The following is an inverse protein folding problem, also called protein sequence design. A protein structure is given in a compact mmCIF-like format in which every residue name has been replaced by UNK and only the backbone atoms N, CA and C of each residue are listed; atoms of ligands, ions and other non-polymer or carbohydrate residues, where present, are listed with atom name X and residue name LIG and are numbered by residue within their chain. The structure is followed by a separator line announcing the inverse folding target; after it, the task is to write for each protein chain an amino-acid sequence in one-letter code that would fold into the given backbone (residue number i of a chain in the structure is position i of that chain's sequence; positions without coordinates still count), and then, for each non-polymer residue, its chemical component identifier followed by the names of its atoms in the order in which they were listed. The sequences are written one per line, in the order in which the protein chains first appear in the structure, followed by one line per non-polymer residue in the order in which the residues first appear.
data_IF_472477165763
#
_entry.id   IF_472477165763
#
_cell.length_a   1.000
_cell.length_b   1.000
_cell.length_c   1.000
_cell.angle_alpha   90.00
_cell.angle_beta   90.00
_cell.angle_gamma   90.00
#
_symmetry.space_group_name_H-M   'P 1'
#
loop_
_entity.id
_entity.type
_entity.pdbx_description
1 polymer ?
#
# COMPACT_ATOMS: atom_id res chain seq x y z
N UNK A 1 4.79 44.40 -17.06
CA UNK A 1 3.51 45.53 -16.43
C UNK A 1 2.77 45.39 -17.38
N UNK A 2 1.40 44.13 -17.47
CA UNK A 2 0.22 44.34 -18.02
C UNK A 2 -0.68 45.78 -18.29
N UNK A 3 -1.00 46.13 -19.01
CA UNK A 3 -1.83 47.60 -18.99
C UNK A 3 -3.11 47.56 -18.52
N UNK A 4 -3.60 47.55 -17.27
CA UNK A 4 -4.97 47.49 -17.08
C UNK A 4 -5.80 48.60 -17.37
N UNK A 5 -6.05 47.45 -18.37
CA UNK A 5 -7.80 49.17 -18.23
C UNK A 5 -8.49 48.67 -17.77
N UNK A 6 -9.03 50.10 -16.58
CA UNK A 6 -10.09 50.00 -15.99
C UNK A 6 -11.15 49.73 -16.59
N UNK A 7 -12.47 48.96 -15.44
CA UNK A 7 -13.66 48.95 -15.57
C UNK A 7 -14.23 50.05 -16.82
N UNK A 8 -14.99 50.28 -17.34
CA UNK A 8 -15.40 51.17 -18.63
C UNK A 8 -16.84 51.27 -18.00
N UNK A 9 -17.34 52.62 -17.34
CA UNK A 9 -18.69 52.08 -16.92
C UNK A 9 -20.06 53.59 -18.47
N UNK A 10 -20.88 53.18 -17.94
CA UNK A 10 -22.02 53.80 -18.98
C UNK A 10 -22.28 54.84 -18.52
N UNK A 11 -22.14 56.39 -18.67
CA UNK A 11 -23.12 57.61 -18.10
C UNK A 11 -24.22 57.36 -19.19
N UNK A 12 -24.97 57.55 -17.65
CA UNK A 12 -26.28 58.04 -18.22
C UNK A 12 -26.83 59.46 -17.67
N UNK A 13 -26.07 60.10 -17.92
CA UNK A 13 -26.36 61.75 -17.28
C UNK A 13 -27.43 62.34 -18.07
N UNK A 14 -28.25 63.24 -18.18
CA UNK A 14 -28.71 63.95 -19.31
C UNK A 14 -28.70 65.24 -18.48
N UNK A 15 -28.67 66.45 -19.71
CA UNK A 15 -27.55 66.02 -20.59
C UNK A 15 -26.16 65.69 -20.92
N UNK A 16 -25.93 64.70 -21.65
CA UNK A 16 -24.52 64.57 -22.05
C UNK A 16 -23.90 63.27 -21.91
N UNK A 17 -24.75 61.87 -21.64
CA UNK A 17 -24.85 60.84 -21.48
C UNK A 17 -24.12 60.50 -22.55
N UNK A 18 -23.71 59.42 -22.60
CA UNK A 18 -23.26 58.03 -23.97
C UNK A 18 -24.23 57.95 -24.68
N UNK A 19 -24.27 57.86 -25.31
CA UNK A 19 -24.87 57.18 -26.91
C UNK A 19 -25.37 55.78 -26.73
N UNK A 20 -26.09 55.29 -27.72
CA UNK A 20 -26.03 53.82 -27.59
C UNK A 20 -24.70 53.09 -28.23
N UNK A 21 -24.42 53.87 -29.09
CA UNK A 21 -22.81 52.93 -29.76
C UNK A 21 -21.44 53.78 -28.41
N UNK A 22 -21.35 54.65 -27.60
CA UNK A 22 -20.50 54.85 -27.24
C UNK A 22 -20.82 53.72 -26.14
N UNK A 23 -22.03 53.49 -25.48
CA UNK A 23 -22.52 52.86 -24.48
C UNK A 23 -21.97 51.02 -25.05
N UNK A 24 -22.46 50.27 -26.17
CA UNK A 24 -21.61 49.33 -26.22
C UNK A 24 -20.63 49.28 -26.88
N UNK A 25 -19.89 50.56 -27.12
CA UNK A 25 -18.31 50.38 -26.91
C UNK A 25 -17.87 50.20 -25.69
N UNK A 26 -17.68 50.59 -24.89
CA UNK A 26 -17.59 50.24 -23.47
C UNK A 26 -18.08 48.98 -22.99
N UNK A 27 -19.26 48.73 -23.47
CA UNK A 27 -19.82 47.33 -23.08
C UNK A 27 -18.64 46.03 -23.78
N UNK A 28 -18.32 46.07 -25.15
CA UNK A 28 -17.53 45.02 -25.63
C UNK A 28 -15.88 45.44 -25.27
N UNK A 29 -15.47 46.88 -24.89
CA UNK A 29 -13.97 46.48 -24.02
C UNK A 29 -14.46 45.88 -22.93
N UNK A 30 -15.28 45.94 -22.19
CA UNK A 30 -15.36 45.16 -20.68
C UNK A 30 -15.44 43.92 -21.10
N UNK A 31 -15.49 43.15 -22.45
CA UNK A 31 -15.87 41.48 -22.28
C UNK A 31 -15.03 41.18 -23.41
N UNK A 32 -13.96 41.84 -24.13
CA UNK A 32 -13.04 41.49 -25.06
C UNK A 32 -11.67 41.01 -24.64
N UNK A 33 -11.39 41.51 -23.33
CA UNK A 33 -10.20 41.30 -23.08
C UNK A 33 -10.17 39.86 -22.04
N UNK A 34 -9.40 38.74 -22.42
CA UNK A 34 -9.62 37.99 -21.45
C UNK A 34 -8.70 37.85 -20.22
N UNK A 35 -7.67 39.18 -20.27
CA UNK A 35 -6.97 39.19 -19.00
C UNK A 35 -8.48 40.02 -17.95
N UNK A 36 -9.19 40.39 -17.62
CA UNK A 36 -9.89 40.76 -16.74
C UNK A 36 -10.47 39.74 -16.09
N UNK A 37 -11.13 40.38 -14.83
CA UNK A 37 -11.58 39.18 -14.19
C UNK A 37 -13.15 38.87 -14.80
N UNK A 38 -13.75 39.48 -15.04
CA UNK A 38 -15.18 39.95 -15.62
C UNK A 38 -15.20 39.11 -16.89
N UNK A 39 -14.35 38.53 -17.66
CA UNK A 39 -14.43 38.07 -18.92
C UNK A 39 -13.49 37.17 -19.50
N UNK A 40 -12.60 36.67 -18.03
CA UNK A 40 -11.86 34.92 -18.02
C UNK A 40 -12.99 33.65 -18.95
N UNK A 41 -12.66 33.09 -19.91
CA UNK A 41 -13.78 31.92 -19.98
C UNK A 41 -13.49 31.06 -19.27
N UNK A 42 -14.82 30.36 -19.43
CA UNK A 42 -14.77 28.70 -17.84
C UNK A 42 -14.40 27.75 -18.55
N UNK A 43 -13.85 26.92 -18.14
CA UNK A 43 -13.67 25.95 -18.48
C UNK A 43 -12.25 25.59 -17.22
N UNK A 44 -10.96 24.57 -18.33
CA UNK A 44 -10.60 23.42 -17.73
C UNK A 44 -9.34 23.88 -18.04
N UNK A 45 -8.73 24.85 -19.09
CA UNK A 45 -8.13 25.23 -19.62
C UNK A 45 -7.04 26.06 -18.83
N UNK A 46 -5.74 26.62 -18.74
CA UNK A 46 -4.83 27.19 -18.14
C UNK A 46 -5.48 28.85 -18.34
N UNK A 47 -5.50 29.55 -16.92
CA UNK A 47 -5.95 31.02 -16.97
C UNK A 47 -7.41 31.05 -17.05
N UNK A 48 -8.24 30.02 -17.03
CA UNK A 48 -10.00 30.39 -17.35
C UNK A 48 -10.38 30.21 -15.62
N UNK A 49 -12.02 30.46 -15.72
CA UNK A 49 -12.69 30.81 -14.29
C UNK A 49 -12.88 28.95 -14.37
N UNK A 50 -12.28 28.12 -13.26
CA UNK A 50 -13.31 26.56 -13.36
C UNK A 50 -14.81 26.17 -12.80
N UNK A 51 -15.02 25.86 -13.83
CA UNK A 51 -16.63 25.18 -13.80
C UNK A 51 -16.79 24.89 -11.72
N UNK A 52 -17.65 25.36 -11.21
CA UNK A 52 -17.63 24.62 -9.79
C UNK A 52 -18.02 22.68 -9.43
N UNK A 53 -18.38 22.03 -10.74
CA UNK A 53 -18.12 20.93 -10.38
C UNK A 53 -16.75 20.47 -10.76
N UNK A 54 -16.00 20.84 -11.00
CA UNK A 54 -14.50 20.75 -11.28
C UNK A 54 -13.75 21.12 -9.90
N UNK A 55 -14.28 22.33 -9.21
CA UNK A 55 -14.08 22.43 -8.00
C UNK A 55 -14.26 22.04 -7.15
N UNK A 56 -15.61 21.77 -6.89
CA UNK A 56 -16.05 20.09 -6.08
C UNK A 56 -15.75 19.40 -6.11
N UNK A 57 -14.85 18.61 -7.92
CA UNK A 57 -14.78 17.04 -7.74
C UNK A 57 -13.16 17.75 -6.87
N UNK A 58 -12.74 18.22 -7.08
CA UNK A 58 -11.19 18.61 -6.82
C UNK A 58 -11.16 19.01 -4.78
N UNK A 59 -11.97 19.55 -4.24
CA UNK A 59 -12.12 19.37 -2.96
C UNK A 59 -13.11 18.78 -2.43
N UNK A 60 -13.81 18.39 -2.71
CA UNK A 60 -14.84 17.21 -2.12
C UNK A 60 -14.30 15.96 -3.07
N UNK A 61 -14.11 15.15 -2.54
CA UNK A 61 -13.58 13.95 -2.94
C UNK A 61 -15.17 12.94 -3.81
N UNK A 62 -15.20 12.90 -4.48
CA UNK A 62 -16.05 11.10 -4.83
C UNK A 62 -15.24 10.41 -4.62
N UNK A 63 -16.77 9.09 -4.30
CA UNK A 63 -15.67 7.99 -4.11
C UNK A 63 -14.32 7.83 -5.48
N UNK A 64 -13.82 6.92 -5.14
CA UNK A 64 -12.62 6.23 -5.93
C UNK A 64 -13.58 5.37 -7.04
N UNK A 65 -13.27 5.83 -8.52
CA UNK A 65 -13.97 4.63 -9.21
C UNK A 65 -13.23 3.55 -9.54
N UNK A 66 -13.97 2.11 -9.45
CA UNK A 66 -12.92 1.22 -9.75
C UNK A 66 -12.54 0.85 -11.58
N UNK A 67 -11.65 0.46 -11.38
CA UNK A 67 -10.87 0.39 -12.55
C UNK A 67 -11.09 -0.72 -13.31
N UNK A 68 -12.00 -1.24 -13.04
CA UNK A 68 -12.51 -2.27 -13.60
C UNK A 68 -13.90 -1.87 -14.78
N UNK A 69 -14.29 -0.56 -14.33
CA UNK A 69 -15.54 -0.41 -14.72
C UNK A 69 -15.47 0.46 -16.12
N UNK A 70 -13.54 0.83 -16.27
CA UNK A 70 -13.31 1.29 -17.34
C UNK A 70 -12.19 0.32 -18.14
N UNK A 71 -12.45 -0.74 -17.80
CA UNK A 71 -11.42 -2.22 -18.17
C UNK A 71 -10.24 -1.88 -17.97
N UNK A 72 -9.53 -1.32 -17.33
CA UNK A 72 -8.12 -1.08 -16.56
C UNK A 72 -7.73 -2.39 -15.48
N UNK A 73 -7.19 -2.62 -15.48
CA UNK A 73 -6.58 -4.08 -14.94
C UNK A 73 -4.73 -4.03 -14.91
N UNK A 74 -4.13 -2.67 -15.49
CA UNK A 74 -2.62 -2.69 -15.22
C UNK A 74 -2.95 -1.50 -14.71
N UNK A 75 -2.15 -1.77 -13.01
CA UNK A 75 -1.79 0.08 -12.95
C UNK A 75 -0.83 0.47 -13.57
N UNK A 76 -0.23 0.69 -14.63
CA UNK A 76 0.47 1.03 -15.72
C UNK A 76 0.18 1.63 -16.38
N UNK A 77 -1.32 1.71 -16.66
CA UNK A 77 -2.38 2.14 -17.75
C UNK A 77 -3.67 2.85 -17.42
N UNK A 78 -3.22 3.67 -15.84
CA UNK A 78 -4.32 4.42 -15.23
C UNK A 78 -3.74 5.88 -15.31
N UNK A 79 -5.08 6.41 -16.11
CA UNK A 79 -5.37 7.59 -16.34
C UNK A 79 -4.58 8.78 -15.77
N UNK A 80 -3.71 9.87 -16.24
CA UNK A 80 -3.15 10.60 -15.07
C UNK A 80 -4.19 11.63 -14.33
N UNK A 81 -3.52 12.01 -13.51
CA UNK A 81 -4.46 12.91 -12.76
C UNK A 81 -6.08 12.49 -12.01
N UNK A 82 -6.41 11.16 -12.18
CA UNK A 82 -7.20 10.22 -11.59
C UNK A 82 -6.85 9.44 -10.68
N UNK A 83 -8.28 8.95 -9.50
CA UNK A 83 -8.08 8.48 -9.02
C UNK A 83 -8.98 7.32 -8.75
N UNK A 84 -8.51 5.98 -8.61
CA UNK A 84 -9.03 4.60 -9.26
C UNK A 84 -8.51 3.24 -8.16
N UNK A 85 -9.96 2.50 -7.79
CA UNK A 85 -9.53 1.45 -7.40
C UNK A 85 -8.81 0.53 -7.95
N UNK A 86 -8.14 -0.25 -8.16
CA UNK A 86 -7.76 -1.61 -8.59
C UNK A 86 -7.77 -2.96 -7.56
N UNK A 87 -8.28 -4.12 -8.16
CA UNK A 87 -8.10 -5.08 -7.14
C UNK A 87 -6.90 -5.64 -7.06
N UNK A 88 -6.67 -6.47 -5.67
CA UNK A 88 -5.71 -7.47 -5.25
C UNK A 88 -5.37 -7.95 -6.27
N UNK A 89 -3.95 -8.44 -6.56
CA UNK A 89 -3.57 -9.55 -7.96
C UNK A 89 -3.71 -8.90 -9.22
N UNK A 90 -3.95 -7.49 -9.64
CA UNK A 90 -3.91 -6.90 -10.90
C UNK A 90 -3.22 -6.41 -11.45
N UNK A 91 -2.14 -6.36 -13.24
CA UNK A 91 -1.01 -6.46 -13.33
C UNK A 91 -0.43 -5.03 -12.61
N UNK A 92 1.24 -5.35 -12.27
CA UNK A 92 1.87 -4.11 -12.08
C UNK A 92 1.47 -3.53 -10.98
N UNK A 93 0.57 -3.87 -9.80
CA UNK A 93 -0.02 -3.37 -8.75
C UNK A 93 1.37 -3.88 -7.53
N UNK A 94 1.37 -3.33 -6.41
CA UNK A 94 2.38 -3.81 -5.37
C UNK A 94 1.84 -4.84 -4.91
N UNK A 95 2.54 -5.69 -4.75
CA UNK A 95 3.11 -7.30 -3.85
C UNK A 95 1.92 -7.51 -2.87
N UNK A 96 1.27 -6.52 -2.26
CA UNK A 96 0.70 -6.74 -0.84
C UNK A 96 -1.12 -7.38 -1.48
N UNK A 97 -1.57 -7.53 -0.20
CA UNK A 97 -2.82 -8.14 -0.39
C UNK A 97 -4.06 -6.89 0.01
N UNK A 98 -3.58 -5.55 -0.86
CA UNK A 98 -4.68 -4.33 -0.45
C UNK A 98 -6.04 -4.80 -1.89
N UNK A 99 -7.04 -4.56 -1.04
CA UNK A 99 -8.02 -4.55 -2.14
C UNK A 99 -8.19 -3.07 -2.31
N UNK A 100 -7.45 -2.06 -2.50
CA UNK A 100 -7.77 -0.49 -2.59
C UNK A 100 -6.02 -0.65 -2.51
N UNK A 101 -5.58 0.16 -3.83
CA UNK A 101 -4.80 1.27 -4.29
C UNK A 101 -5.38 2.78 -4.40
N UNK A 102 -5.42 3.28 -3.85
CA UNK A 102 -5.56 4.90 -3.95
C UNK A 102 -4.72 5.36 -5.23
N UNK A 103 -4.94 5.50 -6.44
CA UNK A 103 -3.63 6.09 -7.29
C UNK A 103 -3.72 7.18 -7.30
N UNK A 104 -2.81 7.84 -7.29
CA UNK A 104 -2.76 9.74 -7.55
C UNK A 104 -1.68 9.28 -8.72
N UNK A 105 -1.46 9.29 -9.82
CA UNK A 105 -0.56 9.52 -10.79
C UNK A 105 -0.76 11.03 -10.73
N UNK A 106 0.57 11.75 -10.60
CA UNK A 106 1.13 13.40 -11.05
C UNK A 106 2.12 13.39 -11.85
N UNK A 107 1.48 14.29 -12.84
CA UNK A 107 2.63 14.65 -14.09
C UNK A 107 3.45 15.56 -13.15
N UNK A 108 4.79 14.88 -13.66
CA UNK A 108 6.02 15.90 -13.55
C UNK A 108 6.01 17.19 -14.24
N UNK A 109 6.01 18.31 -14.00
CA UNK A 109 5.81 19.69 -14.66
C UNK A 109 6.83 19.89 -15.45
N UNK A 110 7.80 19.01 -15.43
CA UNK A 110 8.95 19.05 -16.52
C UNK A 110 8.99 18.11 -17.60
N UNK A 111 7.96 16.85 -17.72
CA UNK A 111 7.34 16.35 -19.34
C UNK A 111 6.43 15.51 -18.84
N UNK A 112 5.50 15.36 -20.02
CA UNK A 112 4.23 14.45 -19.90
C UNK A 112 4.78 13.05 -19.97
N UNK A 113 6.01 12.55 -20.33
CA UNK A 113 6.37 10.93 -20.07
C UNK A 113 6.84 10.67 -18.34
N UNK A 114 6.74 11.59 -17.61
CA UNK A 114 7.46 11.31 -16.05
C UNK A 114 5.78 11.43 -15.37
N UNK A 115 5.89 10.07 -14.59
CA UNK A 115 4.61 10.52 -13.74
C UNK A 115 5.15 9.16 -12.32
N UNK A 116 4.33 9.79 -11.37
CA UNK A 116 4.72 9.53 -10.12
C UNK A 116 3.41 8.86 -9.64
N UNK A 117 3.45 7.45 -9.53
CA UNK A 117 2.18 6.96 -8.65
C UNK A 117 2.25 6.30 -7.28
N UNK A 118 1.41 6.85 -6.62
CA UNK A 118 1.36 6.39 -5.33
C UNK A 118 0.00 5.68 -4.98
N UNK A 119 0.63 4.45 -4.57
CA UNK A 119 -0.48 3.13 -4.03
C UNK A 119 -0.60 3.15 -2.59
N UNK A 120 -1.93 3.55 -2.17
CA UNK A 120 -2.22 3.19 -0.59
C UNK A 120 -3.57 2.55 -0.45
N UNK A 121 -2.57 1.47 0.11
CA UNK A 121 -3.39 0.26 0.55
C UNK A 121 -3.50 0.11 1.98
N UNK A 122 -4.57 -0.35 2.10
CA UNK A 122 -5.07 -0.73 3.66
C UNK A 122 -6.53 -0.89 4.13
N UNK A 123 -6.72 -1.96 5.48
CA UNK A 123 -8.28 -2.38 6.06
C UNK A 123 -7.74 -2.06 7.36
N UNK A 124 -8.33 -2.65 8.58
CA UNK A 124 -8.35 -2.09 9.46
C UNK A 124 -6.95 -2.82 10.58
N UNK A 125 -6.53 -3.72 9.82
CA UNK A 125 -5.32 -4.48 10.04
C UNK A 125 -3.60 -4.36 9.75
N UNK A 126 -4.15 -3.30 8.20
CA UNK A 126 -2.74 -3.58 7.80
C UNK A 126 -3.23 -1.95 6.95
N UNK A 127 -1.68 -1.07 6.78
CA UNK A 127 -1.92 -0.14 6.31
C UNK A 127 -0.51 0.36 5.39
N UNK A 128 -0.19 0.33 4.08
CA UNK A 128 1.05 0.14 3.04
C UNK A 128 0.59 1.63 2.22
N UNK A 129 1.35 2.26 1.79
CA UNK A 129 2.15 3.23 1.53
C UNK A 129 2.89 2.87 0.60
N UNK A 130 2.67 2.72 -1.34
CA UNK A 130 3.95 2.80 -2.13
C UNK A 130 4.29 3.63 -2.99
N UNK A 131 5.18 4.09 -3.32
CA UNK A 131 5.57 5.13 -4.57
C UNK A 131 6.63 4.83 -5.55
N UNK A 132 6.09 4.48 -6.97
CA UNK A 132 6.80 4.61 -7.82
C UNK A 132 6.75 5.97 -8.97
N UNK A 133 8.03 5.49 -9.94
CA UNK A 133 7.75 6.50 -11.19
C UNK A 133 8.22 6.34 -12.17
N UNK A 134 7.36 6.56 -13.56
CA UNK A 134 7.95 6.60 -14.55
C UNK A 134 8.89 7.03 -15.30
N UNK A 135 9.92 6.83 -15.92
CA UNK A 135 11.05 7.81 -16.74
C UNK A 135 10.69 8.65 -17.78
N UNK A 136 11.51 10.05 -17.98
CA UNK A 136 11.30 10.32 -19.10
C UNK A 136 11.30 9.34 -20.84
N UNK A 137 11.57 8.17 -20.45
CA UNK A 137 11.52 7.10 -21.64
C UNK A 137 10.84 6.00 -21.54
N UNK A 138 9.66 6.43 -20.53
CA UNK A 138 8.54 5.68 -20.22
C UNK A 138 8.41 4.59 -19.86
N UNK A 139 9.74 3.97 -19.25
CA UNK A 139 9.68 3.15 -18.77
C UNK A 139 9.09 3.03 -16.97
N UNK A 140 8.80 2.35 -16.67
CA UNK A 140 8.47 2.22 -14.88
C UNK A 140 9.59 1.83 -14.13
N UNK A 141 10.00 2.42 -12.73
CA UNK A 141 10.59 2.04 -12.38
C UNK A 141 9.68 1.15 -10.77
N UNK A 142 10.33 0.50 -10.31
CA UNK A 142 9.77 -0.70 -9.66
C UNK A 142 9.05 0.13 -8.23
N UNK A 143 8.15 -0.65 -7.32
CA UNK A 143 7.57 -0.23 -6.53
C UNK A 143 8.50 -0.45 -4.94
N UNK A 144 8.46 1.12 -4.60
CA UNK A 144 8.96 1.07 -3.25
C UNK A 144 7.97 1.53 -2.34
N UNK A 145 8.14 0.76 -1.08
CA UNK A 145 7.28 0.86 0.15
C UNK A 145 7.66 1.96 1.04
N UNK A 146 6.12 2.73 1.59
CA UNK A 146 6.79 3.55 2.75
C UNK A 146 6.77 3.26 4.07
N UNK A 147 7.68 2.95 4.94
CA UNK A 147 7.82 2.51 6.50
C UNK A 147 7.60 3.57 7.47
N UNK A 148 6.61 2.66 8.29
CA UNK A 148 5.41 3.68 9.23
C UNK A 148 6.14 3.11 10.28
N UNK A 149 5.39 3.59 11.57
CA UNK A 149 5.33 2.63 13.02
C UNK A 149 4.75 1.40 12.96
N UNK A 150 4.12 0.98 11.56
CA UNK A 150 3.22 0.10 11.43
C UNK A 150 4.01 -1.58 10.99
N UNK A 151 5.12 -1.35 9.93
CA UNK A 151 5.67 -2.00 9.76
C UNK A 151 7.32 -1.66 9.63
N UNK A 152 7.93 -1.19 10.83
CA UNK A 152 9.61 -1.28 11.34
C UNK A 152 8.78 -1.33 12.78
N UNK A 153 10.35 -1.60 13.63
CA UNK A 153 10.43 -0.97 15.07
C UNK A 153 11.88 -0.25 14.93
N UNK A 154 11.68 0.35 15.95
CA UNK A 154 12.69 0.89 16.90
C UNK A 154 13.98 0.49 17.31
N UNK A 155 15.12 -0.24 17.18
CA UNK A 155 16.12 -1.06 18.50
C UNK A 155 16.52 -0.28 19.47
N UNK A 156 16.96 -0.66 20.10
CA UNK A 156 17.74 0.08 21.90
C UNK A 156 18.94 1.26 21.38
N UNK A 157 19.10 1.65 20.28
CA UNK A 157 19.93 2.47 19.38
C UNK A 157 18.68 4.05 19.02
N UNK A 158 18.12 3.69 18.47
CA UNK A 158 17.11 4.34 17.87
C UNK A 158 17.09 3.95 16.20
N UNK A 159 17.40 3.48 15.93
CA UNK A 159 17.39 2.98 14.36
C UNK A 159 16.30 1.71 13.56
N UNK A 160 15.46 2.75 13.06
CA UNK A 160 14.69 1.97 12.09
C UNK A 160 15.13 0.29 11.33
N UNK A 161 14.43 -0.38 12.13
CA UNK A 161 14.83 -2.05 11.38
C UNK A 161 13.14 -2.54 10.67
N UNK A 162 13.57 -3.10 9.99
CA UNK A 162 12.57 -4.13 9.18
C UNK A 162 11.84 -4.80 10.58
N UNK A 163 10.69 -4.93 10.89
CA UNK A 163 10.05 -5.58 11.83
C UNK A 163 10.74 -7.47 11.25
N UNK A 164 10.83 -7.89 12.29
CA UNK A 164 10.87 -9.75 12.08
C UNK A 164 9.16 -10.56 11.75
N UNK A 165 9.22 -10.82 10.61
CA UNK A 165 8.25 -11.80 10.49
C UNK A 165 8.04 -13.08 11.76
N UNK A 166 6.72 -13.30 11.91
CA UNK A 166 6.23 -14.48 13.09
C UNK A 166 5.02 -14.83 12.33
N UNK A 167 5.02 -16.30 12.05
CA UNK A 167 3.58 -16.96 11.45
C UNK A 167 3.52 -18.19 12.61
N UNK A 168 2.01 -18.03 13.23
CA UNK A 168 1.35 -18.64 14.15
C UNK A 168 1.20 -19.98 13.19
N UNK A 169 1.31 -21.25 13.70
CA UNK A 169 1.19 -22.08 12.53
C UNK A 169 0.25 -23.18 13.51
N UNK A 170 -1.12 -23.34 13.36
CA UNK A 170 -2.23 -23.73 13.37
C UNK A 170 -1.99 -26.00 12.85
N UNK A 171 -3.16 -26.27 13.18
CA UNK A 171 -2.94 -27.86 12.70
C UNK A 171 -3.97 -28.26 11.31
N UNK A 172 -4.00 -26.71 10.69
CA UNK A 172 -4.95 -26.46 9.23
C UNK A 172 -4.48 -25.38 8.52
N UNK A 173 -4.19 -24.13 9.10
CA UNK A 173 -3.54 -22.84 8.75
C UNK A 173 -2.15 -22.62 9.25
N UNK A 174 -1.74 -21.14 8.69
CA UNK A 174 -0.58 -20.80 9.12
C UNK A 174 -1.70 -19.34 9.51
N UNK A 175 -1.03 -17.90 10.57
CA UNK A 175 -1.89 -16.51 10.49
C UNK A 175 -0.31 -15.83 10.60
N UNK A 176 0.15 -14.58 9.98
CA UNK A 176 1.00 -13.81 10.04
C UNK A 176 1.11 -12.64 10.72
N UNK A 177 2.08 -12.51 11.36
CA UNK A 177 1.88 -10.48 11.42
C UNK A 177 2.45 -9.47 9.80
N UNK A 178 2.02 -8.53 10.35
CA UNK A 178 2.03 -7.82 8.79
C UNK A 178 3.53 -8.10 7.74
N UNK A 179 4.50 -8.23 8.87
CA UNK A 179 5.71 -8.79 8.19
C UNK A 179 5.99 -9.79 6.76
N UNK A 180 5.02 -10.92 7.99
CA UNK A 180 4.97 -12.51 7.77
C UNK A 180 4.58 -12.48 6.35
N UNK A 181 2.90 -11.70 5.96
CA UNK A 181 2.24 -11.49 4.96
C UNK A 181 3.07 -10.73 3.83
N UNK A 182 4.34 -10.44 3.88
CA UNK A 182 5.25 -9.96 2.75
C UNK A 182 5.90 -11.18 2.34
N UNK A 183 6.07 -12.02 3.40
CA UNK A 183 7.00 -13.59 2.34
C UNK A 183 6.22 -13.98 1.43
N UNK A 184 4.64 -14.23 1.81
CA UNK A 184 3.83 -15.01 1.08
C UNK A 184 4.14 -16.28 1.61
N UNK A 185 4.48 -16.69 2.35
CA UNK A 185 4.40 -18.35 2.70
C UNK A 185 3.67 -19.03 2.73
N UNK A 186 4.09 -20.20 1.90
CA UNK A 186 2.88 -21.35 1.79
C UNK A 186 2.68 -22.71 2.99
N UNK A 187 1.95 -22.43 3.41
CA UNK A 187 1.57 -24.23 3.75
C UNK A 187 0.99 -24.97 3.60
N UNK A 188 1.86 -26.13 4.05
CA UNK A 188 1.28 -26.94 3.35
C UNK A 188 1.12 -28.33 4.63
N UNK A 189 0.21 -29.23 4.68
CA UNK A 189 -0.02 -30.16 5.82
C UNK A 189 -0.09 -31.68 5.11
N UNK A 190 1.07 -32.00 5.18
CA UNK A 190 1.79 -33.41 4.50
C UNK A 190 1.16 -34.53 5.27
N UNK A 191 0.71 -34.52 6.28
CA UNK A 191 -0.04 -35.67 7.57
C UNK A 191 -0.58 -35.39 9.04
N UNK A 192 -0.34 -36.28 9.77
CA UNK A 192 -0.96 -35.95 11.14
C UNK A 192 0.41 -35.25 11.74
N UNK A 193 0.14 -34.03 12.40
CA UNK A 193 1.21 -33.77 12.91
C UNK A 193 2.82 -33.48 11.88
N UNK A 194 2.74 -33.27 10.78
CA UNK A 194 3.61 -32.70 9.48
C UNK A 194 3.18 -31.59 8.70
N UNK A 195 4.16 -30.66 9.22
CA UNK A 195 3.80 -29.21 8.43
C UNK A 195 4.89 -28.62 7.71
N UNK A 196 4.73 -28.79 6.46
CA UNK A 196 5.52 -27.36 5.39
C UNK A 196 5.60 -25.84 5.23
N UNK A 197 6.40 -25.38 5.57
CA UNK A 197 6.45 -23.75 5.33
C UNK A 197 7.16 -23.61 4.66
N UNK A 198 6.81 -22.96 3.39
CA UNK A 198 7.99 -22.99 2.48
C UNK A 198 7.64 -20.98 1.76
N UNK A 199 8.52 -21.00 1.07
CA UNK A 199 8.79 -19.10 0.58
C UNK A 199 9.08 -18.22 2.19
N UNK A 200 10.07 -18.93 3.45
CA UNK A 200 10.64 -18.04 4.31
C UNK A 200 12.17 -17.56 4.31
N UNK A 201 12.10 -16.76 5.02
CA UNK A 201 13.43 -15.14 4.87
C UNK A 201 13.87 -16.69 5.68
N UNK A 202 13.98 -17.48 6.16
CA UNK A 202 14.86 -18.57 7.06
C UNK A 202 14.65 -17.86 8.97
N UNK A 203 14.65 -19.27 9.61
CA UNK A 203 14.59 -18.71 10.77
C UNK A 203 15.27 -17.78 11.51
N UNK A 204 14.79 -16.98 12.24
CA UNK A 204 15.58 -16.23 13.10
C UNK A 204 17.00 -17.18 14.23
N UNK A 205 17.88 -16.48 13.89
CA UNK A 205 19.17 -16.87 14.43
C UNK A 205 19.80 -16.88 16.02
N UNK A 206 19.01 -14.91 15.73
CA UNK A 206 19.49 -14.34 16.85
C UNK A 206 18.01 -14.17 17.87
N UNK A 207 18.09 -14.49 19.36
CA UNK A 207 16.82 -14.39 20.39
C UNK A 207 16.22 -16.12 19.98
N UNK A 208 14.37 -15.49 19.88
CA UNK A 208 13.69 -16.73 20.12
C UNK A 208 13.14 -16.80 18.41
N UNK A 209 13.39 -18.31 18.14
CA UNK A 209 12.74 -18.64 17.39
C UNK A 209 11.64 -19.51 17.17
N UNK A 210 11.26 -19.97 17.92
CA UNK A 210 9.89 -21.04 18.17
C UNK A 210 9.38 -20.88 19.83
N UNK A 211 7.90 -20.70 19.71
CA UNK A 211 6.93 -20.79 20.80
C UNK A 211 6.32 -22.42 20.65
N UNK A 212 6.20 -23.10 21.80
CA UNK A 212 4.87 -23.77 22.09
C UNK A 212 4.07 -23.96 22.92
N UNK A 213 2.80 -24.48 22.08
CA UNK A 213 1.51 -24.11 23.07
C UNK A 213 1.66 -24.83 24.50
N UNK A 214 1.63 -24.20 25.56
CA UNK A 214 1.59 -24.51 26.55
C UNK A 214 0.18 -24.35 27.70
N UNK A 215 -0.33 -25.34 28.85
CA UNK A 215 -1.46 -25.34 29.31
C UNK A 215 -1.60 -24.23 30.35
N UNK A 216 -2.62 -24.51 31.04
CA UNK A 216 -2.45 -23.02 32.05
C UNK A 216 -1.57 -22.93 33.02
N UNK A 217 -0.95 -23.90 33.39
CA UNK A 217 0.22 -24.54 34.11
C UNK A 217 1.58 -24.29 33.67
N UNK A 218 1.60 -24.09 32.75
CA UNK A 218 2.92 -24.03 31.66
C UNK A 218 3.23 -25.04 31.21
N UNK A 219 2.91 -26.56 31.38
CA UNK A 219 3.22 -27.48 30.75
C UNK A 219 3.30 -27.55 29.13
N UNK A 220 4.10 -28.12 28.12
CA UNK A 220 3.81 -28.07 26.81
C UNK A 220 2.79 -29.01 26.43
N UNK A 221 2.02 -28.51 25.61
CA UNK A 221 1.08 -29.75 25.09
C UNK A 221 1.72 -30.73 24.23
N UNK A 222 2.18 -30.06 23.45
CA UNK A 222 3.13 -30.67 22.19
C UNK A 222 4.73 -30.72 22.03
N UNK A 223 5.42 -32.03 21.95
CA UNK A 223 6.86 -31.49 21.45
C UNK A 223 6.92 -31.74 20.27
N UNK A 224 7.87 -31.17 19.36
CA UNK A 224 8.61 -30.62 18.31
C UNK A 224 10.08 -31.36 17.71
N UNK A 225 9.92 -31.56 16.20
CA UNK A 225 11.13 -30.62 15.65
C UNK A 225 10.92 -30.42 14.47
N UNK A 226 12.22 -29.28 14.31
CA UNK A 226 12.11 -28.27 13.38
C UNK A 226 13.11 -28.48 12.92
N UNK A 227 13.24 -28.33 11.21
CA UNK A 227 14.59 -28.14 10.83
C UNK A 227 14.26 -27.06 9.38
N UNK A 228 15.13 -26.58 8.84
CA UNK A 228 15.30 -25.96 7.93
C UNK A 228 16.25 -26.18 6.63
N UNK A 229 15.36 -26.00 5.12
CA UNK A 229 16.61 -25.94 4.12
C UNK A 229 16.30 -25.27 3.00
N UNK A 230 16.98 -24.47 2.30
CA UNK A 230 16.51 -23.28 1.50
C UNK A 230 15.28 -22.47 1.27
N UNK A 231 15.16 -22.00 2.04
CA UNK A 231 13.42 -21.39 2.97
C UNK A 231 12.67 -21.89 3.16
N UNK A 232 12.46 -23.23 3.51
CA UNK A 232 11.54 -24.24 3.28
C UNK A 232 11.82 -24.98 4.94
N UNK A 233 10.89 -24.95 5.47
CA UNK A 233 10.70 -24.95 7.21
C UNK A 233 9.91 -26.22 7.25
N UNK A 234 10.26 -27.09 7.95
CA UNK A 234 10.21 -29.00 7.91
C UNK A 234 9.42 -28.74 9.55
N UNK A 235 8.44 -28.97 10.39
CA UNK A 235 7.55 -28.65 11.72
C UNK A 235 7.12 -29.84 11.47
N UNK A 236 7.22 -30.56 12.84
CA UNK A 236 6.46 -31.72 13.19
C UNK A 236 6.50 -31.52 14.47
N UNK A 237 5.14 -32.65 14.67
CA UNK A 237 4.80 -32.25 16.47
C UNK A 237 4.19 -33.43 16.70
N UNK A 238 4.28 -34.41 18.29
CA UNK A 238 4.16 -35.19 18.58
C UNK A 238 4.10 -35.68 19.90
N UNK A 239 3.33 -36.87 20.89
CA UNK A 239 3.13 -36.44 21.85
C UNK A 239 4.95 -36.67 22.18
N UNK A 240 4.69 -36.38 23.98
CA UNK A 240 5.57 -35.83 24.83
C UNK A 240 6.05 -37.43 24.98
N UNK A 241 7.17 -37.96 25.34
CA UNK A 241 7.31 -39.30 26.09
C UNK A 241 8.74 -38.60 27.26
N UNK A 242 8.98 -39.25 28.14
CA UNK A 242 9.64 -38.82 29.24
C UNK A 242 10.87 -40.01 28.90
N UNK A 243 12.19 -39.57 28.65
CA UNK A 243 13.22 -39.92 28.95
C UNK A 243 13.67 -39.96 30.40
N UNK A 244 14.17 -41.07 30.53
CA UNK A 244 14.82 -41.76 31.69
C UNK A 244 15.90 -41.60 31.82
N UNK A 245 17.07 -41.13 30.52
CA UNK A 245 18.19 -41.27 30.29
C UNK A 245 18.91 -39.89 31.09
N UNK A 246 18.17 -38.82 30.14
CA UNK A 246 18.41 -37.57 30.06
C UNK A 246 17.54 -37.04 31.05
N UNK A 247 16.41 -37.44 31.83
CA UNK A 247 15.58 -36.62 32.73
C UNK A 247 14.73 -35.55 32.01
N UNK A 248 14.37 -35.56 30.55
CA UNK A 248 13.84 -34.73 30.15
C UNK A 248 12.80 -34.75 29.18
N UNK A 249 11.50 -34.35 29.14
CA UNK A 249 10.64 -34.90 27.73
C UNK A 249 11.34 -34.82 26.41
N UNK A 250 10.80 -35.32 25.49
CA UNK A 250 11.61 -35.63 24.25
C UNK A 250 9.99 -35.96 23.18
N UNK A 251 10.44 -35.67 21.88
CA UNK A 251 9.42 -36.28 21.05
C UNK A 251 9.41 -37.66 20.81
N UNK A 252 8.24 -38.01 21.25
CA UNK A 252 7.67 -39.52 20.92
C UNK A 252 7.63 -39.70 19.12
N UNK A 253 9.02 -40.22 18.73
CA UNK A 253 8.75 -40.04 17.31
C UNK A 253 7.49 -41.43 16.68
N UNK A 254 7.22 -41.92 16.82
CA UNK A 254 6.37 -43.41 16.87
C UNK A 254 4.64 -42.31 16.96
N UNK A 255 4.26 -41.15 17.63
CA UNK A 255 3.46 -40.72 18.43
C UNK A 255 3.23 -39.62 17.54
N UNK A 256 3.16 -39.23 16.37
CA UNK A 256 2.66 -38.14 15.71
C UNK A 256 1.42 -37.33 16.48
N UNK A 257 1.13 -36.01 16.66
CA UNK A 257 0.00 -35.36 17.65
C UNK A 257 -0.02 -34.41 16.46
N UNK A 258 -1.10 -33.92 16.24
CA UNK A 258 -1.65 -32.80 15.84
C UNK A 258 -1.26 -31.40 16.60
N UNK A 259 -1.27 -30.19 16.23
CA UNK A 259 -1.63 -29.06 17.15
C UNK A 259 -2.67 -28.74 18.15
N UNK A 260 -3.12 -28.91 18.87
CA UNK A 260 -3.94 -28.69 19.53
C UNK A 260 -5.28 -27.71 19.16
N UNK A 261 -6.58 -28.04 18.81
CA UNK A 261 -6.89 -27.13 18.39
C UNK A 261 -7.19 -25.52 19.48
N UNK A 262 -7.53 -24.68 18.58
CA UNK A 262 -7.37 -22.88 18.96
C UNK A 262 -6.02 -22.57 19.65
N UNK A 263 -4.89 -23.80 19.41
CA UNK A 263 -3.25 -23.41 19.72
C UNK A 263 -2.66 -23.37 18.45
N UNK A 264 -2.10 -22.73 18.64
CA UNK A 264 -0.33 -22.46 17.81
C UNK A 264 0.58 -22.88 18.26
N UNK A 265 1.35 -23.11 17.21
CA UNK A 265 3.26 -22.63 17.07
C UNK A 265 3.47 -21.20 16.48
N UNK A 266 4.25 -20.55 17.61
CA UNK A 266 4.64 -19.48 17.01
C UNK A 266 6.33 -19.80 16.47
N UNK A 267 6.19 -19.57 15.14
CA UNK A 267 7.89 -19.26 14.44
C UNK A 267 8.15 -18.12 13.92
N UNK A 268 9.49 -17.07 14.50
CA UNK A 268 10.18 -16.24 13.92
C UNK A 268 11.21 -16.84 13.14
N UNK A 269 11.14 -15.50 12.13
CA UNK A 269 12.25 -15.73 11.06
C UNK A 269 13.09 -14.50 10.76
N UNK A 270 13.90 -14.76 9.88
CA UNK A 270 14.74 -13.59 9.76
C UNK A 270 14.15 -12.19 9.08
N UNK A 271 14.59 -10.79 9.54
CA UNK A 271 14.38 -9.53 8.91
C UNK A 271 14.17 -9.54 7.07
N UNK A 272 13.25 -9.14 6.48
CA UNK A 272 13.00 -8.88 5.52
C UNK A 272 14.47 -8.36 4.80
N UNK A 273 15.46 -8.97 3.90
CA UNK A 273 16.18 -8.24 3.51
C UNK A 273 15.91 -6.86 2.78
N UNK A 274 16.21 -5.77 2.94
CA UNK A 274 16.34 -4.70 2.07
C UNK A 274 17.64 -5.16 1.11
N UNK A 275 17.00 -4.64 -0.19
CA UNK A 275 17.83 -4.79 -1.66
C UNK A 275 18.52 -3.72 -1.50
N UNK A 276 19.86 -3.41 -0.74
CA UNK A 276 20.60 -2.08 -0.76
C UNK A 276 21.27 -1.78 -2.42
N UNK A 277 20.93 -2.63 -3.53
CA UNK A 277 21.46 -2.60 -4.87
C UNK A 277 20.31 -1.69 -5.34
N UNK A 278 19.64 -1.26 -4.67
CA UNK A 278 18.12 -0.50 -5.52
C UNK A 278 18.37 1.09 -4.74
N UNK A 279 19.19 1.21 -3.71
CA UNK A 279 19.29 2.77 -3.56
C UNK A 279 20.41 3.68 -4.52
#
# INVERSE_FOLDING_TARGET
MGDFMAIQTINLTVPGGDTPRSANTKINANFSNQAHAASRLVGTSAGQVPLAENTYKAAFSNLARRASDDAITDANNLPSGTRYYLAAGSTNTPNTKHDTAWNIETRQGVSSNVLNQIALGGNNSTAGMYLRNRNSSSAWGEWSIVYTNKNTTVDGNGLLKPSSPVLRVFSDRIEGNNDADIMQAVFTKNGVGDYTISNTTGLRTDGWYITIPNDMNGNPKVAVTLSEKDGVVSLKSYKRIFDMSDFIFKPDLEQPLEIPDGRWIDLRFEELTIDETTL
#
